data_IF_189975609779
#
_entry.id   IF_189975609779
#
_cell.length_a   1.000
_cell.length_b   1.000
_cell.length_c   1.000
_cell.angle_alpha   90.00
_cell.angle_beta   90.00
_cell.angle_gamma   90.00
#
_symmetry.space_group_name_H-M   'P 1'
#
loop_
_entity.id
_entity.type
_entity.pdbx_description
1 polymer ?
#
# COMPACT_ATOMS: atom_id res chain seq x y z
N UNK A 1 -7.07 -11.54 -8.61
CA UNK A 1 -5.54 -11.90 -9.23
C UNK A 1 -5.10 -10.34 -9.34
N UNK A 2 -5.72 -9.87 -10.36
CA UNK A 2 -5.75 -8.33 -10.98
C UNK A 2 -5.16 -7.10 -10.05
N UNK A 3 -6.42 -7.16 -8.81
CA UNK A 3 -6.46 -6.10 -7.67
C UNK A 3 -4.79 -5.94 -6.96
N UNK A 4 -4.41 -6.92 -6.49
CA UNK A 4 -3.15 -7.08 -5.70
C UNK A 4 -1.71 -6.23 -6.85
N UNK A 5 -1.89 -6.65 -8.20
CA UNK A 5 -0.87 -5.93 -8.95
C UNK A 5 -0.82 -4.33 -9.04
N UNK A 6 -2.44 -3.98 -9.02
CA UNK A 6 -2.53 -2.76 -9.21
C UNK A 6 -1.92 -2.21 -7.87
N UNK A 7 -2.96 -2.67 -7.08
CA UNK A 7 -1.89 -1.94 -5.53
C UNK A 7 -0.29 -1.80 -5.45
N UNK A 8 0.25 -2.78 -5.77
CA UNK A 8 1.41 -2.72 -5.98
C UNK A 8 2.10 -1.72 -6.76
N UNK A 9 1.61 -2.03 -7.46
CA UNK A 9 2.20 -0.59 -8.80
C UNK A 9 2.35 0.83 -7.92
N UNK A 10 0.89 1.26 -7.52
CA UNK A 10 0.52 2.58 -7.18
C UNK A 10 1.09 2.55 -5.48
N UNK A 11 1.57 1.49 -4.84
CA UNK A 11 2.34 1.11 -3.42
C UNK A 11 4.07 1.73 -3.52
N UNK A 12 4.39 1.12 -5.00
CA UNK A 12 5.73 1.44 -5.05
C UNK A 12 5.68 2.81 -5.77
N UNK A 13 5.40 3.47 -6.59
CA UNK A 13 5.13 4.87 -6.94
C UNK A 13 5.07 5.84 -5.85
N UNK A 14 4.34 5.37 -4.67
CA UNK A 14 4.05 6.35 -3.48
C UNK A 14 5.33 6.42 -3.03
N UNK A 15 6.25 5.28 -2.65
CA UNK A 15 7.17 5.12 -1.66
C UNK A 15 8.66 5.29 -2.72
N UNK A 16 8.56 4.91 -3.89
CA UNK A 16 9.79 5.51 -5.22
C UNK A 16 9.34 7.31 -4.47
N UNK A 17 8.38 8.00 -4.88
CA UNK A 17 8.29 9.46 -4.67
C UNK A 17 8.43 10.29 -3.87
N UNK A 18 7.53 9.38 -2.89
CA UNK A 18 7.51 10.12 -1.36
C UNK A 18 8.02 9.27 -0.33
N UNK A 19 9.17 8.48 -0.49
CA UNK A 19 9.83 7.78 0.86
C UNK A 19 9.04 7.07 2.03
N UNK A 20 9.57 6.86 2.97
CA UNK A 20 8.77 6.09 3.40
C UNK A 20 6.95 6.49 4.29
N UNK A 21 6.46 5.92 3.98
CA UNK A 21 5.36 6.31 4.42
C UNK A 21 4.37 5.39 5.72
N UNK A 22 3.52 5.72 6.36
CA UNK A 22 2.60 5.01 7.67
C UNK A 22 1.93 4.06 6.90
N UNK A 23 1.50 2.90 7.23
CA UNK A 23 0.19 2.24 7.13
C UNK A 23 -1.33 3.17 6.52
N UNK A 24 -1.60 4.45 7.56
CA UNK A 24 -2.54 4.85 7.41
C UNK A 24 -2.39 5.95 5.91
N UNK A 25 -1.38 6.65 5.39
CA UNK A 25 -1.24 7.61 4.44
C UNK A 25 -0.97 6.94 3.60
N UNK A 26 -0.62 5.53 3.12
CA UNK A 26 -0.43 4.46 1.92
C UNK A 26 -2.38 3.86 2.04
N UNK A 27 -2.88 3.71 2.59
CA UNK A 27 -4.48 3.29 2.70
C UNK A 27 -5.30 4.34 2.38
N UNK A 28 -5.25 5.49 2.88
CA UNK A 28 -5.92 6.91 2.45
C UNK A 28 -5.47 7.12 0.86
N UNK A 29 -4.24 7.32 0.27
CA UNK A 29 -3.67 7.59 -0.80
C UNK A 29 -4.64 6.39 -1.99
N UNK A 30 -4.27 5.28 -1.61
CA UNK A 30 -4.98 4.49 -2.44
C UNK A 30 -6.49 4.33 -3.07
N UNK A 31 -7.12 4.97 -1.40
CA UNK A 31 -8.57 5.03 -1.56
C UNK A 31 -8.92 6.74 -2.65
N UNK A 32 -8.02 7.51 -2.54
CA UNK A 32 -7.69 8.69 -3.50
C UNK A 32 -7.70 8.46 -5.09
N UNK A 33 -7.06 7.71 -5.16
CA UNK A 33 -6.11 7.70 -6.60
C UNK A 33 -6.20 6.14 -7.18
N UNK A 34 -6.43 5.15 -6.42
CA UNK A 34 -6.27 3.69 -7.18
C UNK A 34 -8.23 3.00 -7.42
N UNK A 35 -9.12 3.33 -5.63
CA UNK A 35 -10.03 2.92 -6.28
C UNK A 35 -10.86 3.77 -6.25
N UNK A 36 -10.75 5.22 -6.52
CA UNK A 36 -11.80 5.98 -7.22
C UNK A 36 -13.08 6.71 -6.37
N UNK A 37 -12.95 7.01 -5.24
CA UNK A 37 -13.52 7.64 -4.23
C UNK A 37 -15.14 7.01 -3.86
N UNK A 38 -15.58 6.02 -4.86
CA UNK A 38 -16.90 5.43 -4.64
C UNK A 38 -16.34 4.21 -4.32
N UNK A 39 -16.84 3.52 -3.74
CA UNK A 39 -16.87 1.59 -3.65
C UNK A 39 -17.93 1.28 -3.53
N UNK A 40 -17.72 0.78 -5.15
CA UNK A 40 -18.29 -0.35 -5.49
C UNK A 40 -17.17 -1.42 -6.01
N UNK A 41 -16.15 -1.37 -6.08
CA UNK A 41 -15.15 -2.07 -6.34
C UNK A 41 -14.22 -2.49 -4.95
N UNK A 42 -15.07 -2.91 -4.18
CA UNK A 42 -14.16 -3.58 -3.14
C UNK A 42 -13.29 -2.86 -2.35
N UNK A 43 -14.26 -2.85 -1.06
CA UNK A 43 -13.38 -1.98 0.29
C UNK A 43 -12.10 -2.77 0.78
N UNK A 44 -10.99 -2.24 -0.17
CA UNK A 44 -9.87 -2.67 0.92
C UNK A 44 -9.79 -2.01 2.06
N UNK A 45 -10.00 -3.17 3.10
CA UNK A 45 -10.09 -2.59 4.11
C UNK A 45 -8.74 -2.35 4.76
N UNK A 46 -8.28 -1.30 6.36
CA UNK A 46 -6.80 -1.20 6.45
C UNK A 46 -5.77 -2.39 6.93
N UNK A 47 -6.97 -3.47 7.33
CA UNK A 47 -6.45 -4.62 7.65
C UNK A 47 -6.16 -5.66 6.62
N UNK A 48 -6.68 -5.58 5.41
CA UNK A 48 -6.22 -6.41 3.95
C UNK A 48 -4.76 -5.49 3.49
N UNK A 49 -4.73 -4.31 3.67
CA UNK A 49 -3.67 -3.38 3.60
C UNK A 49 -2.29 -4.01 4.25
N UNK A 50 -2.08 -4.07 5.43
CA UNK A 50 -1.85 -4.31 6.21
C UNK A 50 -1.20 -5.68 6.39
N UNK A 51 -2.08 -6.87 5.68
CA UNK A 51 -1.48 -8.13 5.65
C UNK A 51 -0.74 -8.51 4.31
N UNK A 52 -1.22 -7.47 3.22
CA UNK A 52 -0.59 -7.35 2.27
C UNK A 52 0.64 -6.76 2.10
N UNK A 53 0.81 -5.89 3.16
CA UNK A 53 2.46 -4.98 2.73
C UNK A 53 3.12 -5.87 4.31
N UNK A 54 2.85 -6.85 4.90
CA UNK A 54 3.43 -8.13 5.84
C UNK A 54 4.27 -9.03 4.63
N UNK A 55 3.11 -9.28 3.49
CA UNK A 55 3.63 -9.94 2.67
C UNK A 55 5.16 -10.01 1.71
N UNK A 56 4.70 -8.04 1.55
CA UNK A 56 6.30 -7.59 1.10
C UNK A 56 7.37 -7.25 1.87
N UNK A 57 7.09 -7.16 3.23
CA UNK A 57 8.18 -7.37 4.38
C UNK A 57 8.95 -9.06 4.18
N UNK A 58 7.93 -9.54 4.14
CA UNK A 58 8.31 -10.74 3.89
C UNK A 58 9.45 -11.46 3.01
N UNK A 59 9.18 -10.99 1.80
CA UNK A 59 9.31 -11.09 0.43
C UNK A 59 10.91 -10.40 0.27
N UNK A 60 10.95 -9.53 1.31
CA UNK A 60 11.97 -8.41 1.14
C UNK A 60 11.79 -7.29 0.38
N UNK A 61 10.96 -6.85 0.00
CA UNK A 61 10.25 -5.79 -0.79
C UNK A 61 9.85 -4.59 -0.14
N UNK A 62 10.15 -4.57 0.65
CA UNK A 62 9.61 -3.63 1.93
C UNK A 62 10.81 -3.61 3.51
N UNK A 63 11.21 -2.41 3.68
CA UNK A 63 11.76 -2.52 5.20
C UNK A 63 10.28 -1.81 5.74
N UNK A 64 10.31 -1.99 7.32
CA UNK A 64 10.09 -1.54 8.11
C UNK A 64 10.73 -0.28 9.59
N UNK A 65 10.89 0.92 9.37
CA UNK A 65 11.43 1.60 10.40
C UNK A 65 10.66 2.56 10.63
N UNK A 66 10.84 3.16 12.00
CA UNK A 66 9.95 4.07 12.82
C UNK A 66 8.10 3.70 12.40
N UNK A 67 8.14 3.19 12.47
CA UNK A 67 6.75 2.65 11.88
C UNK A 67 5.93 3.29 10.25
N UNK A 68 7.78 3.34 9.65
CA UNK A 68 7.21 3.51 8.00
C UNK A 68 7.66 2.18 7.12
N UNK A 69 7.10 2.15 6.39
CA UNK A 69 6.93 1.68 5.17
C UNK A 69 7.47 2.24 4.34
N UNK A 70 8.84 1.19 3.65
CA UNK A 70 10.17 2.44 2.77
C UNK A 70 10.70 0.99 2.02
N UNK A 71 10.79 1.27 0.78
CA UNK A 71 11.73 0.49 0.08
C UNK A 71 13.26 0.54 0.71
N UNK A 72 13.72 -1.01 0.49
CA UNK A 72 14.59 -1.65 0.64
C UNK A 72 15.97 -0.51 0.29
#
# INVERSE_FOLDING_TARGET
MFASQVFWSYILGMLTNLGGLSLDRIHSMLRMFALGGVSEAGECTRQQLRHFLEGKLREGQLICEDDLYKLP
#
